data_IF_083964008885
#
_entry.id   IF_083964008885
#
_cell.length_a   1.000
_cell.length_b   1.000
_cell.length_c   1.000
_cell.angle_alpha   90.00
_cell.angle_beta   90.00
_cell.angle_gamma   90.00
#
_symmetry.space_group_name_H-M   'P 1'
#
loop_
_entity.id
_entity.type
_entity.pdbx_description
1 polymer ?
#
# COMPACT_ATOMS: atom_id res chain seq x y z
N UNK A 1 8.68 -77.70 -16.45
CA UNK A 1 7.38 -77.58 -14.98
C UNK A 1 7.75 -76.19 -14.22
N UNK A 2 7.00 -75.03 -15.02
CA UNK A 2 6.92 -73.93 -14.30
C UNK A 2 6.39 -73.74 -12.85
N UNK A 3 7.14 -73.41 -11.97
CA UNK A 3 6.39 -72.53 -10.61
C UNK A 3 6.31 -71.79 -10.76
N UNK A 4 4.84 -70.91 -10.30
CA UNK A 4 4.21 -70.02 -10.61
C UNK A 4 4.40 -69.33 -8.80
N UNK A 5 5.25 -68.67 -8.35
CA UNK A 5 5.35 -68.27 -7.13
C UNK A 5 4.77 -66.76 -6.99
N UNK A 6 3.26 -66.85 -6.20
CA UNK A 6 2.20 -66.09 -6.22
C UNK A 6 2.58 -64.70 -5.04
N UNK A 7 3.81 -64.02 -4.90
CA UNK A 7 4.15 -62.89 -4.16
C UNK A 7 2.53 -62.24 -3.71
N UNK A 8 2.54 -62.73 -2.24
CA UNK A 8 1.26 -61.46 -1.47
C UNK A 8 1.67 -60.65 -1.27
N UNK A 9 1.64 -59.58 -1.34
CA UNK A 9 1.75 -57.75 -0.94
C UNK A 9 1.18 -57.77 -0.22
N UNK A 10 0.81 -57.54 1.52
CA UNK A 10 0.64 -56.96 2.59
C UNK A 10 0.40 -55.52 2.37
N UNK A 11 -0.59 -54.91 2.12
CA UNK A 11 -0.44 -53.12 1.86
C UNK A 11 -0.91 -53.01 3.67
N UNK A 12 -0.50 -52.63 3.94
CA UNK A 12 -0.43 -51.98 5.78
C UNK A 12 -0.87 -50.74 5.24
N UNK A 13 -2.08 -50.53 5.66
CA UNK A 13 -2.84 -49.28 5.83
C UNK A 13 -2.68 -48.21 6.61
N UNK A 14 -1.76 -47.82 6.88
CA UNK A 14 -0.97 -46.57 7.83
C UNK A 14 -1.81 -45.83 8.19
N UNK A 15 -2.84 -45.30 8.57
CA UNK A 15 -3.84 -44.28 8.83
C UNK A 15 -2.86 -43.27 8.98
N UNK A 16 -2.95 -42.25 8.63
CA UNK A 16 -2.40 -40.56 9.41
C UNK A 16 -3.53 -40.55 10.33
N UNK A 17 -2.57 -40.47 11.65
CA UNK A 17 -3.63 -39.64 12.60
C UNK A 17 -3.26 -37.79 12.38
N UNK A 18 -4.89 -37.53 11.89
CA UNK A 18 -5.47 -36.26 11.94
C UNK A 18 -4.90 -35.69 13.66
N UNK A 19 -3.79 -35.57 13.76
CA UNK A 19 -3.77 -34.59 14.73
C UNK A 19 -4.57 -33.00 14.72
N UNK A 20 -6.28 -33.29 14.59
CA UNK A 20 -6.46 -31.85 14.80
C UNK A 20 -5.99 -30.89 16.20
N UNK A 21 -4.72 -30.58 16.06
CA UNK A 21 -4.18 -29.68 16.55
C UNK A 21 -4.74 -28.29 16.02
N UNK A 22 -6.00 -27.66 16.64
CA UNK A 22 -6.61 -26.20 16.32
C UNK A 22 -6.06 -25.23 16.59
N UNK A 23 -4.61 -25.13 16.05
CA UNK A 23 -4.46 -23.93 15.45
C UNK A 23 -5.32 -23.19 15.60
N UNK A 24 -6.03 -22.44 16.17
CA UNK A 24 -6.63 -21.16 15.34
C UNK A 24 -5.77 -20.28 14.26
N UNK A 25 -5.62 -21.15 13.38
CA UNK A 25 -4.90 -19.95 12.25
C UNK A 25 -5.38 -18.18 12.31
N UNK A 26 -4.70 -17.63 13.49
CA UNK A 26 -4.88 -15.86 13.35
C UNK A 26 -5.27 -15.60 11.66
N UNK A 27 -6.50 -15.87 11.46
CA UNK A 27 -6.57 -15.17 9.96
C UNK A 27 -5.79 -13.56 9.63
N UNK A 28 -5.10 -13.68 9.55
CA UNK A 28 -4.32 -12.23 9.18
C UNK A 28 -5.34 -11.71 8.29
N UNK A 29 -6.34 -10.92 9.02
CA UNK A 29 -7.35 -10.21 7.51
C UNK A 29 -6.54 -9.39 6.56
N UNK A 30 -6.65 -10.42 5.75
CA UNK A 30 -5.69 -10.00 4.11
C UNK A 30 -6.65 -8.46 3.47
N UNK A 31 -5.71 -7.52 4.05
CA UNK A 31 -6.04 -6.46 3.38
C UNK A 31 -6.88 -6.71 2.12
N UNK A 32 -8.38 -5.98 2.15
CA UNK A 32 -9.18 -5.88 0.90
C UNK A 32 -9.15 -4.72 0.25
N UNK A 33 -8.73 -4.31 -0.83
CA UNK A 33 -8.42 -3.00 -1.76
C UNK A 33 -7.34 -3.38 -2.59
N UNK A 34 -7.68 -2.18 -3.46
CA UNK A 34 -6.47 -1.13 -3.98
C UNK A 34 -5.05 -0.95 -3.42
N UNK A 35 -3.95 -1.72 -3.58
CA UNK A 35 -2.91 -1.68 -3.06
C UNK A 35 -2.48 -0.76 -3.49
N UNK A 36 -1.71 0.65 -3.13
CA UNK A 36 -1.03 1.65 -3.34
C UNK A 36 0.47 1.35 -2.12
N UNK A 37 1.37 1.90 -2.89
CA UNK A 37 3.30 2.32 -2.51
C UNK A 37 3.12 3.67 -2.60
N UNK A 38 3.46 4.44 -1.21
CA UNK A 38 3.95 5.50 -0.69
C UNK A 38 5.03 5.65 0.09
N UNK A 39 6.14 5.76 -0.29
CA UNK A 39 7.48 6.35 0.42
C UNK A 39 7.65 4.92 0.24
N UNK A 40 8.03 3.88 -0.35
CA UNK A 40 8.10 2.51 -0.22
C UNK A 40 7.09 1.55 0.71
N UNK A 41 6.28 2.24 0.94
CA UNK A 41 5.41 1.36 2.05
C UNK A 41 4.20 0.78 1.18
N UNK A 42 3.45 -0.27 1.29
CA UNK A 42 2.26 -0.71 1.02
C UNK A 42 1.51 -0.54 1.90
N UNK A 43 0.40 0.29 1.14
CA UNK A 43 -1.33 0.65 2.21
C UNK A 43 -1.90 -0.11 1.45
N UNK A 44 -3.50 -0.04 1.34
CA UNK A 44 -4.70 -0.41 0.81
C UNK A 44 -5.82 0.72 1.11
N UNK A 45 -6.44 0.90 -0.63
CA UNK A 45 -7.64 1.63 -0.25
C UNK A 45 -8.97 0.89 0.01
N UNK A 46 -9.80 1.55 0.86
CA UNK A 46 -10.95 0.83 1.00
C UNK A 46 -12.09 1.34 -0.03
N UNK A 47 -11.73 0.79 -1.04
CA UNK A 47 -12.87 0.84 -1.91
C UNK A 47 -13.28 -0.65 -2.44
N UNK A 48 -14.35 -1.11 -2.65
CA UNK A 48 -14.88 -2.20 -2.86
C UNK A 48 -14.01 -2.55 -4.46
N UNK A 49 -13.43 -3.68 -4.38
CA UNK A 49 -12.28 -3.95 -5.60
C UNK A 49 -13.52 -4.20 -6.93
N UNK A 50 -13.53 -3.31 -7.63
CA UNK A 50 -14.25 -3.53 -8.65
C UNK A 50 -13.57 -4.41 -9.52
N UNK A 51 -13.68 -5.82 -9.62
CA UNK A 51 -12.64 -6.81 -10.21
C UNK A 51 -12.58 -6.33 -11.93
N UNK A 52 -11.71 -5.89 -12.25
CA UNK A 52 -10.79 -5.09 -13.84
C UNK A 52 -9.97 -5.93 -14.39
N UNK A 53 -10.87 -6.75 -15.63
CA UNK A 53 -9.93 -7.32 -16.09
C UNK A 53 -8.54 -6.62 -17.01
N UNK A 54 -9.09 -5.40 -16.94
CA UNK A 54 -8.20 -4.62 -17.44
C UNK A 54 -6.83 -4.10 -16.18
N UNK A 55 -6.58 -4.27 -15.28
CA UNK A 55 -5.74 -4.86 -14.55
C UNK A 55 -4.74 -5.94 -14.92
N UNK A 56 -6.02 -7.04 -15.37
CA UNK A 56 -4.92 -8.16 -15.63
C UNK A 56 -3.95 -8.23 -16.78
N UNK A 57 -4.50 -7.36 -17.68
CA UNK A 57 -3.19 -7.11 -18.62
C UNK A 57 -2.96 -6.04 -18.96
N UNK A 58 -2.28 -5.44 -17.59
CA UNK A 58 -1.81 -4.12 -17.38
C UNK A 58 -2.14 -2.92 -18.15
N UNK A 59 -3.25 -2.64 -18.58
CA UNK A 59 -3.61 -1.37 -19.10
C UNK A 59 -4.45 -0.92 -18.22
N UNK A 60 -4.42 -0.88 -16.96
CA UNK A 60 -4.87 0.29 -15.78
C UNK A 60 -3.74 1.01 -15.62
N UNK A 61 -3.85 2.60 -14.91
CA UNK A 61 -3.44 3.34 -14.85
C UNK A 61 -2.99 3.13 -13.12
N UNK A 62 -1.97 3.53 -12.90
CA UNK A 62 -1.37 3.30 -11.39
C UNK A 62 -2.57 3.90 -10.64
N UNK A 63 -2.59 3.32 -9.23
CA UNK A 63 -3.53 3.93 -8.49
C UNK A 63 -3.65 5.18 -7.64
N UNK A 64 -4.40 6.11 -8.20
CA UNK A 64 -4.66 7.30 -7.30
C UNK A 64 -4.59 7.06 -6.01
N UNK A 65 -4.08 8.39 -5.43
CA UNK A 65 -4.03 8.74 -3.85
C UNK A 65 -4.56 10.14 -3.62
N UNK A 66 -4.99 10.79 -3.39
CA UNK A 66 -6.03 11.55 -3.21
C UNK A 66 -5.95 12.46 -2.13
N UNK A 67 -5.44 13.84 -1.29
CA UNK A 67 -4.98 14.54 0.01
C UNK A 67 -6.67 14.36 0.67
N UNK A 68 -6.22 13.48 2.19
CA UNK A 68 -7.41 12.89 2.91
C UNK A 68 -7.87 12.06 2.88
N UNK A 69 -7.38 11.22 1.83
CA UNK A 69 -7.84 9.90 1.86
C UNK A 69 -7.40 8.78 2.97
N UNK A 70 -8.43 7.63 3.51
CA UNK A 70 -8.06 7.01 4.30
C UNK A 70 -7.39 5.48 4.14
N UNK A 71 -6.33 5.28 4.08
CA UNK A 71 -5.52 3.88 3.56
C UNK A 71 -5.63 2.73 4.63
N UNK A 72 -5.56 1.59 4.78
CA UNK A 72 -5.26 1.14 5.29
C UNK A 72 -3.33 0.48 5.32
N UNK A 73 -3.00 -0.32 6.51
CA UNK A 73 -1.59 -0.91 6.01
C UNK A 73 -1.85 -2.17 5.89
N UNK A 74 -1.11 -3.06 5.35
CA UNK A 74 -0.52 -4.34 4.92
C UNK A 74 -1.24 -5.36 6.01
N UNK A 75 -1.57 -5.23 7.40
CA UNK A 75 -2.22 -5.81 8.32
C UNK A 75 -3.55 -5.61 8.36
N UNK A 76 -3.94 -4.62 7.75
CA UNK A 76 -4.98 -4.18 7.62
C UNK A 76 -6.17 -4.13 9.19
N UNK A 77 -5.17 -3.50 10.44
CA UNK A 77 -5.56 -3.27 11.24
C UNK A 77 -5.02 -2.20 11.72
N UNK A 78 -4.28 -0.83 10.71
CA UNK A 78 -4.53 0.02 11.37
C UNK A 78 -5.04 1.24 10.37
N UNK A 79 -5.63 1.58 10.16
CA UNK A 79 -6.24 3.20 9.42
C UNK A 79 -5.10 3.92 9.32
N UNK A 80 -4.54 4.71 8.32
CA UNK A 80 -3.81 5.44 8.29
C UNK A 80 -4.46 6.64 7.21
N UNK A 81 -4.35 8.18 7.02
CA UNK A 81 -4.82 9.30 6.20
C UNK A 81 -3.37 10.20 5.89
N UNK A 82 -4.02 10.30 4.79
CA UNK A 82 -3.07 11.21 3.87
C UNK A 82 -3.07 12.82 4.34
N UNK A 83 -2.46 13.47 4.62
CA UNK A 83 -2.59 14.89 4.96
C UNK A 83 -2.67 15.79 4.22
N UNK A 84 -1.92 15.69 2.99
CA UNK A 84 -1.98 16.27 2.18
C UNK A 84 -0.59 17.29 1.96
N UNK A 85 0.22 17.23 3.30
CA UNK A 85 1.81 17.58 3.30
C UNK A 85 2.46 16.80 2.08
N UNK A 86 3.42 17.30 1.77
CA UNK A 86 4.65 16.80 0.83
C UNK A 86 5.61 17.79 1.70
N UNK A 87 6.84 16.84 1.74
CA UNK A 87 8.02 16.94 2.24
C UNK A 87 9.02 17.10 0.74
N UNK A 88 9.54 17.92 0.49
CA UNK A 88 10.11 17.99 -0.32
C UNK A 88 11.68 18.71 -0.04
N UNK A 89 13.39 18.10 -1.29
CA UNK A 89 14.49 18.37 -0.59
C UNK A 89 14.45 19.40 -1.47
N UNK A 90 14.19 20.97 -1.10
CA UNK A 90 14.51 22.09 -1.74
C UNK A 90 14.99 23.19 -0.75
N UNK A 91 15.44 24.27 -1.34
CA UNK A 91 15.65 25.42 -0.91
C UNK A 91 14.40 26.25 -0.52
N UNK A 92 14.05 27.32 0.34
CA UNK A 92 12.93 28.26 0.02
C UNK A 92 12.55 28.49 -1.41
N UNK A 93 13.52 29.03 -2.20
CA UNK A 93 13.61 29.56 -3.64
C UNK A 93 12.81 28.84 -4.27
N UNK A 94 13.33 27.73 -4.40
CA UNK A 94 13.09 26.34 -5.27
C UNK A 94 11.50 25.90 -4.80
N UNK A 95 11.23 25.77 -3.41
CA UNK A 95 9.92 25.53 -2.99
C UNK A 95 8.40 26.57 -3.08
N UNK A 96 9.05 27.91 -3.21
CA UNK A 96 8.00 28.94 -3.17
C UNK A 96 7.85 29.01 -5.32
N UNK A 97 8.52 28.70 -5.91
CA UNK A 97 8.37 28.48 -7.20
C UNK A 97 7.61 26.77 -7.53
N UNK A 98 7.94 25.88 -6.89
CA UNK A 98 6.99 24.90 -6.92
C UNK A 98 5.78 24.87 -6.52
N UNK A 99 5.30 25.57 -5.65
CA UNK A 99 4.42 25.74 -4.32
C UNK A 99 3.45 26.67 -6.04
N UNK A 100 3.81 27.47 -6.69
CA UNK A 100 3.22 28.29 -7.20
C UNK A 100 2.55 27.52 -8.78
N UNK A 101 3.54 26.93 -9.16
CA UNK A 101 3.83 25.96 -10.69
C UNK A 101 2.60 24.61 -10.29
N UNK A 102 2.57 24.29 -9.15
CA UNK A 102 1.74 22.91 -8.78
C UNK A 102 0.45 23.51 -8.02
N UNK A 103 0.08 24.75 -7.92
CA UNK A 103 -1.08 25.21 -7.14
C UNK A 103 -0.76 24.05 -5.16
N UNK A 104 0.28 24.57 -5.17
CA UNK A 104 0.38 24.16 -3.43
C UNK A 104 0.72 25.31 -2.93
N UNK A 105 0.64 25.16 -1.57
CA UNK A 105 0.65 26.38 -0.26
C UNK A 105 1.96 26.08 0.07
N UNK A 106 3.41 26.84 0.13
CA UNK A 106 4.38 26.41 1.37
C UNK A 106 3.78 27.41 2.19
N UNK A 107 4.34 25.78 3.29
CA UNK A 107 3.74 25.68 4.98
C UNK A 107 4.65 25.99 5.45
N UNK A 108 6.25 25.90 5.63
CA UNK A 108 7.88 25.73 6.02
C UNK A 108 8.46 25.70 4.84
N UNK A 109 9.71 26.24 5.13
CA UNK A 109 11.27 25.90 4.67
C UNK A 109 12.35 26.04 5.83
N UNK A 110 12.67 24.87 6.30
CA UNK A 110 14.04 25.35 7.13
C UNK A 110 15.05 23.93 6.41
N UNK A 111 16.51 23.75 6.76
CA UNK A 111 17.61 22.84 6.89
C UNK A 111 17.70 22.28 5.16
N UNK A 112 16.99 22.66 4.31
CA UNK A 112 16.99 22.44 2.56
C UNK A 112 15.71 21.55 2.71
N UNK A 113 14.87 21.39 3.86
CA UNK A 113 13.85 20.76 3.24
C UNK A 113 12.67 21.62 3.33
N UNK A 114 11.47 21.77 2.02
CA UNK A 114 10.15 22.17 2.53
C UNK A 114 9.55 21.68 2.52
N UNK A 115 8.08 22.29 2.87
CA UNK A 115 7.25 21.07 3.28
C UNK A 115 5.99 21.83 2.48
N UNK A 116 5.40 21.57 1.25
CA UNK A 116 4.12 22.01 0.94
C UNK A 116 3.21 21.69 0.98
N UNK A 117 2.35 21.97 0.76
CA UNK A 117 0.81 21.40 1.00
C UNK A 117 -0.39 21.30 -0.12
N UNK A 118 -1.15 20.22 -0.39
CA UNK A 118 -1.78 20.27 -1.84
C UNK A 118 -3.54 20.70 -0.73
N UNK A 119 -3.90 20.85 -2.14
CA UNK A 119 -5.30 21.69 -1.59
C UNK A 119 -6.17 19.98 -1.29
N UNK A 120 -7.55 20.19 -0.68
CA UNK A 120 -8.26 18.86 -0.12
C UNK A 120 -8.59 18.09 -1.26
N UNK A 121 -8.55 17.16 -1.92
CA UNK A 121 -8.67 15.77 -2.92
C UNK A 121 -7.67 16.36 -3.71
N UNK A 122 -6.91 16.91 -3.99
CA UNK A 122 -6.11 16.85 -5.28
C UNK A 122 -5.34 15.38 -5.28
N UNK A 123 -5.06 14.77 -6.44
CA UNK A 123 -4.22 14.25 -6.27
C UNK A 123 -3.09 13.88 -6.20
N UNK A 124 -2.54 13.15 -5.20
CA UNK A 124 -0.91 13.26 -4.71
C UNK A 124 -0.18 12.13 -5.27
N UNK A 125 -0.34 11.32 -5.83
CA UNK A 125 0.51 10.44 -6.75
C UNK A 125 1.04 11.12 -8.03
N UNK A 126 0.30 11.49 -9.23
CA UNK A 126 0.47 12.45 -10.07
C UNK A 126 1.87 13.77 -9.65
N UNK A 127 1.26 14.22 -8.66
CA UNK A 127 2.23 15.58 -8.01
C UNK A 127 3.22 15.02 -7.74
N UNK A 128 3.55 14.01 -7.04
CA UNK A 128 5.15 13.00 -6.64
C UNK A 128 5.89 12.92 -7.66
N UNK A 129 5.09 12.13 -8.47
CA UNK A 129 5.75 11.93 -9.79
C UNK A 129 5.96 13.20 -10.66
N UNK A 130 5.40 14.58 -10.31
CA UNK A 130 6.22 15.22 -11.31
C UNK A 130 7.41 15.91 -11.04
N UNK A 131 6.82 15.81 -9.60
CA UNK A 131 8.09 16.72 -8.44
C UNK A 131 9.48 15.62 -8.41
N UNK A 132 9.40 14.02 -8.83
CA UNK A 132 10.25 13.17 -8.97
C UNK A 132 11.24 13.63 -10.37
N UNK A 133 10.30 13.51 -11.20
CA UNK A 133 10.64 13.84 -12.77
C UNK A 133 11.50 15.12 -13.04
N UNK A 134 10.85 15.79 -11.82
CA UNK A 134 12.14 17.30 -11.88
C UNK A 134 13.44 16.84 -11.48
N UNK A 135 13.95 15.93 -10.97
CA UNK A 135 14.96 15.36 -9.58
C UNK A 135 14.57 15.47 -8.72
N UNK A 136 13.66 16.25 -7.98
CA UNK A 136 13.39 16.43 -6.17
C UNK A 136 13.20 15.16 -6.05
N UNK A 137 13.53 15.03 -4.59
CA UNK A 137 13.19 14.20 -3.79
C UNK A 137 11.70 14.49 -2.84
N UNK A 138 10.59 13.99 -3.39
CA UNK A 138 9.27 13.88 -2.49
C UNK A 138 8.74 12.95 -1.51
N UNK A 139 8.22 13.00 -0.28
CA UNK A 139 7.63 12.12 0.47
C UNK A 139 6.45 12.68 0.99
N UNK A 140 5.08 12.10 0.68
CA UNK A 140 4.39 12.43 1.43
C UNK A 140 4.16 11.96 2.98
N UNK A 141 3.61 12.68 3.62
CA UNK A 141 3.02 12.79 4.94
C UNK A 141 1.64 11.65 5.06
N UNK A 142 1.68 10.39 5.80
CA UNK A 142 0.90 9.81 5.86
C UNK A 142 1.17 9.26 7.10
N UNK A 143 -0.24 9.96 7.88
CA UNK A 143 -0.30 9.61 9.60
C UNK A 143 -1.41 8.79 10.25
N UNK A 144 -1.08 8.19 11.17
CA UNK A 144 -1.96 7.18 11.49
C UNK A 144 -3.08 7.82 12.66
N UNK A 145 -4.65 7.08 11.96
CA UNK A 145 -5.54 7.53 12.91
C UNK A 145 -5.82 6.34 13.97
N UNK A 146 -5.34 7.03 15.30
CA UNK A 146 -5.52 6.35 16.66
C UNK A 146 -7.06 6.28 16.58
N UNK A 147 -7.91 5.56 16.37
CA UNK A 147 -8.94 5.41 17.25
C UNK A 147 -9.05 5.34 18.33
N UNK A 148 -9.17 6.26 18.88
CA UNK A 148 -10.02 6.69 20.28
C UNK A 148 -10.59 5.44 20.95
N UNK A 149 -10.68 4.79 21.89
CA UNK A 149 -11.56 3.66 22.62
C UNK A 149 -12.85 4.59 23.50
N UNK A 150 -13.41 3.92 22.16
CA UNK A 150 -14.61 4.36 23.24
C UNK A 150 -15.33 3.97 24.83
#
# INVERSE_FOLDING_TARGET
>A
MKLKTILLSSALLSAPVMATGELAELAVATPQGEAVVINGKTFYKDAPQAFSLLRFFGLEDAPKVYAGETLTDATGLVSHKTSGLILVKADKTTAESLAKENDLSLVSSAGGIAVLKATSGAELTELISNLEAQGLRAQLEVFSEMKKPE
#
